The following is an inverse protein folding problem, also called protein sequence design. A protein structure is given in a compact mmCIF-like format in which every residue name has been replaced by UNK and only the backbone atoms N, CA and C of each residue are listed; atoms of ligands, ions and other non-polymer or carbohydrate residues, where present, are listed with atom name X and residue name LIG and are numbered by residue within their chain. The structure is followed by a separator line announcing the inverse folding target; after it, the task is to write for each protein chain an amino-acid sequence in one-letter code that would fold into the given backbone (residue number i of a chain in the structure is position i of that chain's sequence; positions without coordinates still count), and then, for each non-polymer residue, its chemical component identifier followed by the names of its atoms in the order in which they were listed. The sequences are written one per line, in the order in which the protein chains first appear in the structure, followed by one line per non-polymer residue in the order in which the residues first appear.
data_IF_294839695241
#
_entry.id   IF_294839695241
#
_cell.length_a   1.000
_cell.length_b   1.000
_cell.length_c   1.000
_cell.angle_alpha   90.00
_cell.angle_beta   90.00
_cell.angle_gamma   90.00
#
_symmetry.space_group_name_H-M   'P 1'
#
loop_
_entity.id
_entity.type
_entity.pdbx_description
1 polymer ?
#
# COMPACT_ATOMS: atom_id res chain seq x y z
N UNK A 1 12.59 14.07 -0.37
CA UNK A 1 13.43 13.96 -2.14
C UNK A 1 14.25 12.33 -0.97
N UNK A 2 14.10 12.48 -0.23
CA UNK A 2 15.79 11.25 0.36
C UNK A 2 14.85 9.97 1.09
N UNK A 3 13.20 10.38 1.95
CA UNK A 3 12.81 9.36 2.43
C UNK A 3 12.22 8.16 0.97
N UNK A 4 11.72 9.28 0.26
CA UNK A 4 11.43 8.13 -1.12
C UNK A 4 12.41 7.19 -1.68
N UNK A 5 13.32 7.25 -2.04
CA UNK A 5 14.62 6.26 -2.29
C UNK A 5 14.30 5.79 -1.02
N UNK A 6 14.71 5.07 0.15
CA UNK A 6 14.82 4.49 0.86
C UNK A 6 13.92 3.24 1.05
N UNK A 7 12.47 3.45 1.04
CA UNK A 7 11.31 2.26 1.19
C UNK A 7 11.52 1.54 -0.46
N UNK A 8 12.02 2.16 -1.87
CA UNK A 8 12.30 1.40 -2.58
C UNK A 8 13.93 0.81 -3.30
N UNK A 9 14.65 1.39 -2.44
CA UNK A 9 16.18 0.94 -2.61
C UNK A 9 16.25 -0.62 -2.15
N UNK A 10 15.45 -0.74 -0.93
CA UNK A 10 16.02 -2.34 0.41
C UNK A 10 14.99 -2.98 -0.71
N UNK A 11 13.73 -2.82 -1.44
CA UNK A 11 13.13 -4.53 -2.28
C UNK A 11 14.00 -4.78 -3.02
N UNK A 12 15.20 -4.18 -3.75
CA UNK A 12 16.45 -4.13 -4.88
C UNK A 12 16.99 -4.99 -4.55
N UNK A 13 17.86 -5.58 -3.19
CA UNK A 13 18.65 -6.28 -2.51
C UNK A 13 18.27 -7.81 -2.52
N UNK A 14 16.40 -8.08 -2.11
CA UNK A 14 16.38 -9.31 -1.36
C UNK A 14 16.07 -10.35 -2.73
N UNK A 15 16.52 -9.78 -4.11
CA UNK A 15 16.60 -10.73 -5.14
C UNK A 15 17.94 -11.63 -5.93
N UNK A 16 18.67 -12.01 -4.93
CA UNK A 16 19.53 -12.84 -5.20
C UNK A 16 20.29 -14.26 -4.43
N UNK A 17 19.37 -15.15 -4.67
CA UNK A 17 19.84 -16.39 -4.43
C UNK A 17 18.60 -17.43 -4.66
N UNK A 18 18.33 -17.99 -5.91
CA UNK A 18 17.66 -19.40 -5.67
C UNK A 18 18.33 -19.97 -6.78
N UNK A 19 18.59 -21.71 -6.48
CA UNK A 19 19.12 -22.65 -7.11
C UNK A 19 18.66 -23.62 -7.40
N UNK A 20 18.29 -23.47 -9.35
CA UNK A 20 17.80 -24.36 -9.78
C UNK A 20 17.57 -25.72 -9.30
N UNK A 21 15.96 -26.37 -9.33
CA UNK A 21 15.39 -27.59 -9.56
C UNK A 21 14.03 -27.45 -10.26
N UNK A 22 13.84 -28.31 -11.32
CA UNK A 22 12.41 -27.70 -12.06
C UNK A 22 11.33 -28.92 -11.71
N UNK A 23 10.35 -28.20 -11.31
CA UNK A 23 8.77 -28.73 -12.18
C UNK A 23 7.43 -28.05 -11.60
N UNK A 24 7.02 -27.71 -12.44
CA UNK A 24 5.61 -27.33 -12.38
C UNK A 24 5.59 -25.66 -12.36
N UNK A 25 5.18 -24.60 -14.06
CA UNK A 25 5.67 -23.65 -13.93
C UNK A 25 4.38 -23.04 -13.22
N UNK A 26 4.43 -22.79 -12.09
CA UNK A 26 3.70 -22.27 -10.46
C UNK A 26 3.76 -20.49 -10.86
N UNK A 27 2.51 -20.21 -10.57
CA UNK A 27 2.27 -18.49 -10.73
C UNK A 27 3.07 -18.23 -9.51
N UNK A 28 3.98 -17.67 -9.81
CA UNK A 28 4.79 -17.04 -8.61
C UNK A 28 4.06 -15.47 -8.55
N UNK A 29 2.97 -16.18 -7.15
CA UNK A 29 2.74 -15.00 -6.52
C UNK A 29 3.47 -14.38 -5.13
N UNK A 30 3.82 -13.27 -5.33
CA UNK A 30 4.21 -12.92 -3.39
C UNK A 30 3.61 -12.49 -2.87
N UNK A 31 3.88 -12.10 -1.49
CA UNK A 31 2.69 -11.41 -0.21
C UNK A 31 3.99 -10.74 0.54
N UNK A 32 3.75 -9.36 0.71
CA UNK A 32 4.65 -8.64 1.65
C UNK A 32 4.11 -7.90 2.20
N UNK A 33 4.33 -7.57 3.76
CA UNK A 33 3.37 -6.89 4.59
C UNK A 33 4.52 -5.59 5.58
N UNK A 34 4.24 -4.57 5.76
CA UNK A 34 4.83 -3.84 6.27
C UNK A 34 4.39 -2.84 7.19
N UNK A 35 4.65 -2.73 8.15
CA UNK A 35 4.51 -1.63 9.06
C UNK A 35 5.26 -0.86 9.65
N UNK A 36 5.52 0.80 9.49
CA UNK A 36 6.21 1.59 9.78
C UNK A 36 5.13 2.49 11.08
N UNK A 37 6.25 2.61 11.80
CA UNK A 37 6.27 3.61 12.69
C UNK A 37 7.19 4.62 13.12
N UNK A 38 6.31 5.77 13.20
CA UNK A 38 7.29 7.16 13.49
C UNK A 38 6.48 7.84 14.20
N UNK A 39 7.33 8.16 15.75
CA UNK A 39 6.93 9.16 16.22
C UNK A 39 7.14 10.47 15.74
N UNK A 40 6.40 11.18 15.90
CA UNK A 40 6.07 12.78 15.01
C UNK A 40 6.71 13.90 16.05
N UNK A 41 7.03 14.90 15.15
CA UNK A 41 7.98 16.12 16.30
C UNK A 41 6.78 16.52 16.97
N UNK A 42 6.70 16.87 18.79
CA UNK A 42 5.37 17.65 18.83
C UNK A 42 6.11 19.26 18.62
N UNK A 43 5.31 20.18 18.51
CA UNK A 43 5.34 21.58 18.35
C UNK A 43 4.43 22.32 19.88
N UNK A 44 3.63 21.33 19.99
CA UNK A 44 3.04 21.40 21.52
C UNK A 44 3.39 22.22 22.47
N UNK A 45 3.11 23.00 23.17
CA UNK A 45 3.49 23.15 24.36
C UNK A 45 2.94 21.91 26.09
N UNK A 46 2.25 21.44 25.57
CA UNK A 46 2.03 20.20 26.35
C UNK A 46 2.91 18.75 26.19
N UNK A 47 4.16 18.61 27.05
CA UNK A 47 5.15 17.84 26.72
C UNK A 47 4.12 16.42 27.19
N UNK A 48 3.11 16.51 27.66
CA UNK A 48 2.21 14.94 27.73
C UNK A 48 1.63 14.16 26.77
N UNK A 49 2.02 14.83 25.66
CA UNK A 49 1.02 13.95 24.02
C UNK A 49 2.27 13.94 23.07
N UNK A 50 1.94 12.75 22.21
CA UNK A 50 2.60 12.72 21.49
C UNK A 50 1.79 12.16 19.96
N UNK A 51 2.38 12.26 18.86
CA UNK A 51 1.43 12.41 17.63
C UNK A 51 2.33 11.49 17.20
N UNK A 52 2.01 9.84 16.44
CA UNK A 52 2.75 9.12 16.37
C UNK A 52 1.96 8.50 14.60
N UNK A 53 2.88 8.26 14.08
CA UNK A 53 2.50 8.15 12.72
C UNK A 53 2.19 6.15 12.20
N UNK A 54 1.66 5.54 12.14
CA UNK A 54 1.57 4.30 11.51
C UNK A 54 1.38 4.28 9.96
N UNK A 55 2.06 3.67 9.29
CA UNK A 55 2.03 3.27 7.78
C UNK A 55 2.27 1.65 7.92
N UNK A 56 0.44 1.26 7.31
CA UNK A 56 0.59 -0.41 6.96
C UNK A 56 0.58 -0.18 5.22
N UNK A 57 1.75 -1.13 5.01
CA UNK A 57 1.70 -1.29 3.60
C UNK A 57 1.04 -3.00 3.07
N UNK A 58 0.76 -3.46 2.21
CA UNK A 58 0.14 -4.97 2.08
C UNK A 58 0.56 -4.97 0.58
N UNK A 59 1.45 -5.66 0.06
CA UNK A 59 2.20 -5.62 -1.24
C UNK A 59 1.79 -6.86 -2.14
N UNK A 60 1.02 -7.39 -2.78
CA UNK A 60 0.77 -8.84 -3.74
C UNK A 60 1.59 -8.40 -4.64
N UNK A 61 2.31 -9.17 -5.34
CA UNK A 61 3.17 -9.44 -6.75
C UNK A 61 2.68 -10.78 -7.38
N UNK A 62 2.11 -10.62 -8.90
CA UNK A 62 2.28 -11.82 -9.53
C UNK A 62 2.37 -11.94 -11.12
N UNK A 63 2.96 -12.63 -11.30
CA UNK A 63 3.85 -12.88 -12.50
C UNK A 63 2.80 -14.39 -13.38
N UNK A 64 2.57 -13.64 -14.33
CA UNK A 64 2.12 -14.23 -15.41
C UNK A 64 3.02 -14.62 -16.96
N UNK A 65 3.09 -15.50 -17.53
CA UNK A 65 3.45 -15.72 -18.41
C UNK A 65 2.32 -15.53 -19.68
N UNK A 66 2.44 -14.78 -20.44
CA UNK A 66 1.56 -13.66 -21.59
C UNK A 66 1.60 -14.82 -22.83
N UNK A 67 2.61 -16.25 -22.95
CA UNK A 67 2.37 -17.26 -23.72
C UNK A 67 1.18 -18.09 -23.99
N UNK A 68 0.43 -18.10 -22.63
CA UNK A 68 -0.36 -19.12 -22.44
C UNK A 68 -1.60 -18.06 -21.71
N UNK A 69 -2.42 -17.59 -22.71
CA UNK A 69 -3.60 -17.06 -22.32
C UNK A 69 -4.58 -17.22 -20.98
N UNK A 70 -4.57 -18.87 -20.79
CA UNK A 70 -5.42 -19.05 -19.82
C UNK A 70 -4.95 -19.02 -18.56
N UNK A 71 -4.01 -18.53 -17.96
CA UNK A 71 -3.05 -17.96 -16.91
C UNK A 71 -3.66 -16.90 -16.28
N UNK A 72 -4.06 -15.59 -17.14
CA UNK A 72 -4.63 -14.56 -16.35
C UNK A 72 -6.12 -14.75 -15.14
N UNK A 73 -6.57 -15.79 -15.24
CA UNK A 73 -7.18 -16.30 -14.53
C UNK A 73 -6.73 -17.22 -12.73
N UNK A 74 -5.93 -17.11 -12.75
CA UNK A 74 -5.14 -18.36 -11.50
C UNK A 74 -3.97 -17.74 -10.83
N UNK A 75 -4.59 -16.98 -9.91
CA UNK A 75 -3.87 -16.31 -8.84
C UNK A 75 -3.71 -16.93 -7.54
N UNK A 76 -3.04 -16.74 -6.33
CA UNK A 76 -2.77 -17.55 -4.82
C UNK A 76 -3.21 -16.02 -3.78
N UNK A 77 -2.91 -15.61 -4.62
CA UNK A 77 -2.68 -13.97 -3.21
C UNK A 77 -3.73 -12.69 -3.89
N UNK A 78 -3.41 -12.56 -5.10
CA UNK A 78 -4.66 -11.36 -5.39
C UNK A 78 -6.24 -11.51 -4.95
N UNK A 79 -6.65 -10.52 -5.22
CA UNK A 79 -7.82 -10.12 -5.01
C UNK A 79 -8.43 -10.59 -5.94
N UNK A 80 -9.71 -11.61 -6.49
CA UNK A 80 -10.44 -12.36 -7.26
C UNK A 80 -11.31 -11.05 -7.74
N UNK A 81 -11.89 -10.37 -7.26
CA UNK A 81 -12.93 -9.05 -7.93
C UNK A 81 -12.41 -8.24 -8.02
N UNK A 82 -10.86 -7.68 -7.94
CA UNK A 82 -9.95 -6.97 -8.31
C UNK A 82 -9.35 -7.16 -10.10
N UNK A 83 -9.15 -8.77 -9.77
CA UNK A 83 -8.46 -9.28 -11.42
C UNK A 83 -9.40 -9.61 -11.85
N UNK A 84 -10.81 -9.42 -12.19
CA UNK A 84 -11.96 -9.90 -12.57
C UNK A 84 -12.18 -8.21 -13.36
N UNK A 85 -12.21 -7.67 -12.29
CA UNK A 85 -12.35 -6.17 -13.06
C UNK A 85 -11.82 -5.29 -13.57
N UNK A 86 -10.57 -5.60 -13.31
CA UNK A 86 -9.54 -4.91 -14.29
C UNK A 86 -9.33 -5.56 -15.40
N UNK A 87 -9.47 -6.71 -15.78
CA UNK A 87 -9.99 -7.68 -17.08
C UNK A 87 -10.57 -6.98 -18.04
N UNK A 88 -11.54 -7.14 -17.04
CA UNK A 88 -13.26 -6.65 -17.98
C UNK A 88 -12.67 -5.35 -18.81
N UNK A 89 -12.82 -4.30 -18.05
CA UNK A 89 -12.65 -3.16 -18.11
C UNK A 89 -11.50 -2.32 -18.76
N UNK A 90 -10.23 -3.21 -18.84
CA UNK A 90 -9.09 -3.23 -19.82
C UNK A 90 -8.27 -1.64 -18.91
N UNK A 91 -8.27 -2.21 -17.73
CA UNK A 91 -7.95 -1.01 -16.85
C UNK A 91 -6.39 -1.51 -16.92
N UNK A 92 -5.44 -0.71 -16.89
CA UNK A 92 -3.82 -0.79 -17.06
C UNK A 92 -2.96 -0.53 -15.45
N UNK A 93 -3.89 0.67 -15.01
CA UNK A 93 -3.47 0.74 -13.68
C UNK A 93 -4.66 1.66 -12.80
N UNK A 94 -4.68 1.47 -11.69
CA UNK A 94 -5.62 2.58 -11.07
C UNK A 94 -4.74 2.75 -9.70
N UNK A 95 -5.41 4.05 -8.93
CA UNK A 95 -5.01 4.29 -7.57
C UNK A 95 -6.58 5.11 -7.13
N UNK A 96 -7.06 4.07 -5.97
CA UNK A 96 -8.72 4.50 -5.56
C UNK A 96 -7.70 4.77 -3.79
N UNK A 97 -8.08 6.34 -3.70
CA UNK A 97 -7.62 6.82 -2.16
C UNK A 97 -8.56 7.12 -1.55
N UNK A 98 -9.33 7.16 -0.35
CA UNK A 98 -10.15 7.56 0.70
C UNK A 98 -9.35 8.15 1.90
N UNK A 99 -9.47 9.62 2.44
CA UNK A 99 -8.76 9.89 3.25
C UNK A 99 -10.07 11.10 4.21
N UNK A 100 -9.40 11.20 5.65
CA UNK A 100 -10.25 12.09 6.45
C UNK A 100 -9.15 12.80 7.58
N UNK A 101 -9.45 13.96 7.47
CA UNK A 101 -8.51 15.12 8.31
C UNK A 101 -7.57 15.46 7.33
N UNK A 102 -6.54 15.95 8.27
CA UNK A 102 -5.78 17.36 7.42
C UNK A 102 -4.68 16.43 7.63
N UNK A 103 -3.69 16.75 6.74
CA UNK A 103 -2.27 16.79 7.29
C UNK A 103 -1.60 17.58 7.32
N UNK A 104 -0.86 17.34 8.55
CA UNK A 104 -0.51 18.89 9.14
C UNK A 104 1.24 18.55 8.44
N UNK A 105 1.82 19.29 6.97
CA UNK A 105 3.17 18.54 6.41
C UNK A 105 3.93 19.40 7.12
N UNK A 106 3.78 20.66 8.10
CA UNK A 106 4.64 21.39 9.00
C UNK A 106 5.31 20.98 9.94
N UNK A 107 4.50 19.92 10.61
CA UNK A 107 4.56 19.26 11.75
C UNK A 107 4.76 17.80 11.59
N UNK A 108 4.41 16.89 10.48
CA UNK A 108 4.86 15.67 10.14
C UNK A 108 5.25 15.84 9.17
N UNK A 109 6.02 16.67 8.19
CA UNK A 109 6.52 16.25 6.70
C UNK A 109 5.68 15.87 6.08
N UNK A 110 6.21 15.14 5.19
CA UNK A 110 5.96 14.77 3.86
C UNK A 110 5.13 13.51 3.79
N UNK A 111 3.84 13.26 3.48
CA UNK A 111 3.06 11.89 3.47
C UNK A 111 4.11 10.75 2.79
N UNK A 112 3.49 9.21 3.87
CA UNK A 112 4.06 8.33 3.17
C UNK A 112 4.09 8.16 1.32
N UNK A 113 2.90 8.53 1.18
CA UNK A 113 2.11 8.43 0.15
C UNK A 113 1.43 8.90 -0.32
N UNK A 114 0.75 9.76 -1.63
CA UNK A 114 0.47 10.77 -2.70
C UNK A 114 -1.45 10.59 -1.48
N UNK A 115 -1.17 11.16 -0.71
CA UNK A 115 -2.76 11.53 0.66
C UNK A 115 -3.63 12.08 -0.30
N UNK A 116 -4.65 11.41 -0.48
CA UNK A 116 -5.87 11.88 -0.64
C UNK A 116 -6.25 13.37 0.29
N UNK A 117 -6.34 14.46 -0.52
CA UNK A 117 -7.41 15.47 -0.02
C UNK A 117 -8.45 14.65 0.58
N UNK A 118 -9.32 15.61 1.53
CA UNK A 118 -10.41 14.40 2.34
C UNK A 118 -11.40 14.38 1.44
N UNK A 119 -11.84 13.06 1.18
CA UNK A 119 -12.86 12.09 0.57
C UNK A 119 -12.41 11.50 -0.07
N UNK A 120 -12.81 11.51 -1.33
CA UNK A 120 -11.74 10.18 -2.22
C UNK A 120 -11.23 10.49 -3.77
N UNK A 121 -10.34 10.20 -3.97
CA UNK A 121 -9.96 10.60 -4.98
C UNK A 121 -9.54 8.84 -6.04
N UNK A 122 -9.63 9.05 -6.75
CA UNK A 122 -9.27 7.85 -7.98
C UNK A 122 -8.55 8.20 -9.27
N UNK A 123 -8.10 7.70 -9.54
CA UNK A 123 -7.07 7.89 -11.07
C UNK A 123 -6.96 6.27 -11.06
N UNK A 124 -6.98 6.39 -12.89
CA UNK A 124 -7.54 5.38 -13.75
C UNK A 124 -6.68 5.10 -14.84
N UNK A 125 -6.01 4.65 -15.63
CA UNK A 125 -5.32 4.53 -16.53
C UNK A 125 -6.23 3.22 -17.47
N UNK A 126 -6.49 3.47 -18.05
CA UNK A 126 -7.58 2.46 -19.13
C UNK A 126 -6.90 2.53 -20.47
N UNK A 127 -7.36 1.20 -21.45
CA UNK A 127 -6.89 1.34 -22.90
C UNK A 127 -7.71 2.55 -23.27
N UNK A 128 -7.17 2.89 -24.59
CA UNK A 128 -8.04 3.80 -25.48
C UNK A 128 -8.90 3.52 -26.06
N UNK A 129 -8.87 1.93 -26.54
CA UNK A 129 -9.86 1.34 -27.00
C UNK A 129 -11.12 1.46 -26.37
N UNK A 130 -12.59 1.98 -26.51
CA UNK A 130 -13.73 2.08 -25.47
C UNK A 130 -13.15 2.40 -24.25
N UNK A 131 -12.30 3.67 -24.06
CA UNK A 131 -11.78 4.03 -22.66
C UNK A 131 -13.13 5.01 -21.76
N UNK A 132 -14.40 5.64 -22.70
CA UNK A 132 -15.27 6.15 -21.81
C UNK A 132 -15.92 4.66 -20.92
N UNK A 133 -16.16 3.44 -21.63
CA UNK A 133 -16.79 2.54 -20.96
C UNK A 133 -16.04 2.15 -20.18
N UNK A 134 -15.18 1.99 -20.25
CA UNK A 134 -13.80 1.32 -19.39
C UNK A 134 -13.51 1.80 -18.19
N UNK A 135 -13.77 3.19 -18.19
CA UNK A 135 -13.55 4.03 -17.23
C UNK A 135 -14.91 4.14 -16.21
N UNK A 136 -16.35 4.19 -16.84
CA UNK A 136 -17.87 3.77 -16.21
C UNK A 136 -17.72 2.47 -15.48
N UNK A 137 -17.02 1.36 -16.10
CA UNK A 137 -17.28 -0.18 -15.31
C UNK A 137 -15.96 0.15 -14.62
N UNK A 138 -14.87 0.64 -14.31
CA UNK A 138 -13.70 0.83 -13.18
C UNK A 138 -14.64 1.60 -12.01
N UNK A 139 -15.51 2.54 -12.18
CA UNK A 139 -15.89 3.79 -10.66
C UNK A 139 -17.45 2.47 -10.14
N UNK A 140 -17.91 1.86 -11.40
CA UNK A 140 -19.03 1.34 -10.79
C UNK A 140 -18.29 0.06 -9.94
N UNK A 141 -17.23 -0.03 -10.50
CA UNK A 141 -17.28 -1.50 -9.86
C UNK A 141 -16.48 -1.82 -8.60
N UNK A 142 -15.91 -1.07 -8.61
CA UNK A 142 -15.29 0.27 -6.91
C UNK A 142 -15.97 0.77 -6.25
N UNK A 143 -17.05 0.97 -6.54
CA UNK A 143 -18.47 1.46 -5.97
C UNK A 143 -18.64 0.45 -5.46
N UNK A 144 -18.80 -0.83 -6.40
CA UNK A 144 -19.83 -1.96 -5.38
C UNK A 144 -18.55 -2.42 -4.43
N UNK A 145 -17.38 -2.68 -4.45
CA UNK A 145 -16.27 -3.23 -3.60
C UNK A 145 -16.04 -2.81 -2.35
N UNK A 146 -16.13 -1.37 -2.37
CA UNK A 146 -15.46 -0.38 -1.66
C UNK A 146 -16.76 0.29 -0.45
N UNK A 147 -17.44 -0.38 -0.93
CA UNK A 147 -19.45 0.43 -0.92
C UNK A 147 -19.23 1.91 -0.45
N UNK A 148 -19.00 2.88 -1.72
CA UNK A 148 -18.48 3.94 -2.01
C UNK A 148 -19.58 4.36 -3.31
N UNK A 149 -19.26 5.67 -3.29
CA UNK A 149 -19.92 6.82 -4.03
C UNK A 149 -19.27 7.20 -5.39
N UNK A 150 -18.20 6.46 -5.75
CA UNK A 150 -17.11 6.28 -6.76
C UNK A 150 -17.67 6.59 -7.88
N UNK A 151 -19.13 6.31 -8.46
CA UNK A 151 -20.12 6.04 -9.39
C UNK A 151 -19.74 8.19 -10.14
N UNK A 152 -20.26 8.59 -8.59
CA UNK A 152 -20.24 9.88 -9.03
C UNK A 152 -18.66 11.13 -9.62
N UNK A 153 -17.85 10.45 -9.91
CA UNK A 153 -16.83 10.50 -10.96
C UNK A 153 -17.09 9.95 -12.05
N UNK A 154 -18.22 10.59 -13.00
CA UNK A 154 -18.74 10.59 -14.04
C UNK A 154 -18.08 11.04 -15.18
N UNK A 155 -18.28 11.65 -16.55
CA UNK A 155 -17.62 11.76 -17.50
C UNK A 155 -18.13 13.48 -17.69
N UNK A 156 -18.62 14.07 -16.65
CA UNK A 156 -19.02 15.64 -16.39
C UNK A 156 -18.07 15.99 -15.21
N UNK A 157 -17.68 15.03 -14.79
CA UNK A 157 -17.10 15.52 -13.59
C UNK A 157 -15.32 14.75 -13.00
N UNK A 158 -14.94 14.28 -14.42
CA UNK A 158 -13.42 13.86 -14.19
C UNK A 158 -12.67 14.67 -14.94
N UNK A 159 -11.20 15.02 -14.93
CA UNK A 159 -10.54 15.07 -15.67
C UNK A 159 -9.90 14.20 -16.82
N UNK A 160 -9.50 13.99 -18.33
CA UNK A 160 -9.32 13.44 -18.86
C UNK A 160 -7.61 13.32 -19.93
N UNK A 161 -7.30 12.52 -19.73
CA UNK A 161 -5.37 13.47 -20.77
C UNK A 161 -5.46 11.73 -21.40
N UNK A 162 -5.05 11.72 -22.65
CA UNK A 162 -4.97 10.65 -23.77
C UNK A 162 -2.90 10.61 -24.00
N UNK A 163 -2.49 9.77 -23.45
CA UNK A 163 -1.16 9.34 -23.00
C UNK A 163 -0.95 7.78 -23.88
N UNK A 164 0.27 8.27 -23.70
CA UNK A 164 1.07 6.70 -24.44
C UNK A 164 1.58 6.25 -22.76
N UNK A 165 0.54 4.39 -22.08
CA UNK A 165 1.44 4.50 -21.34
C UNK A 165 2.49 3.51 -21.61
N UNK A 166 3.66 3.81 -20.56
CA UNK A 166 4.64 3.04 -20.35
C UNK A 166 4.39 2.14 -19.20
N UNK A 167 3.87 1.28 -19.24
CA UNK A 167 4.02 0.62 -18.03
C UNK A 167 5.39 0.32 -17.03
N UNK A 168 5.37 0.98 -16.06
CA UNK A 168 6.68 1.53 -15.00
C UNK A 168 6.08 1.74 -13.95
N UNK A 169 7.16 1.35 -12.73
CA UNK A 169 6.46 2.13 -11.75
C UNK A 169 6.79 3.19 -11.53
N UNK A 170 6.20 4.27 -11.14
CA UNK A 170 5.89 5.86 -11.40
C UNK A 170 7.22 6.25 -10.72
N UNK A 171 8.42 6.62 -11.34
CA UNK A 171 9.87 6.93 -10.91
C UNK A 171 9.87 8.07 -11.68
N UNK A 172 9.38 9.19 -11.19
CA UNK A 172 9.63 10.40 -11.38
C UNK A 172 11.11 10.68 -12.17
N UNK A 173 12.26 10.09 -12.13
CA UNK A 173 13.31 10.52 -11.98
C UNK A 173 14.71 9.64 -13.05
N UNK A 174 13.87 8.39 -13.48
CA UNK A 174 14.87 8.22 -14.16
C UNK A 174 14.08 7.10 -15.06
N UNK A 175 13.53 8.06 -15.92
CA UNK A 175 13.75 6.90 -17.41
C UNK A 175 14.08 7.50 -18.56
N UNK A 176 14.95 6.99 -19.46
CA UNK A 176 14.79 7.17 -21.12
C UNK A 176 15.30 6.19 -21.74
N UNK A 177 14.41 4.72 -21.30
CA UNK A 177 14.73 3.46 -21.96
C UNK A 177 13.60 3.52 -23.21
N UNK A 178 13.98 3.72 -24.46
CA UNK A 178 12.91 3.63 -25.57
C UNK A 178 12.22 2.07 -25.99
N UNK A 179 13.01 1.07 -25.23
CA UNK A 179 12.89 -0.23 -25.52
C UNK A 179 11.56 -0.67 -25.09
N UNK A 180 10.48 -0.09 -24.33
CA UNK A 180 9.29 -0.55 -23.79
C UNK A 180 7.79 -0.53 -24.70
N UNK A 181 7.14 -1.03 -24.40
CA UNK A 181 5.57 -1.36 -25.38
C UNK A 181 4.78 -1.13 -24.62
N UNK A 182 4.60 0.65 -25.67
CA UNK A 182 3.69 1.64 -25.37
C UNK A 182 2.09 1.45 -25.67
N UNK A 183 1.10 1.19 -24.84
CA UNK A 183 -0.18 1.45 -25.34
C UNK A 183 -0.69 2.69 -25.47
N UNK A 184 -1.36 3.00 -26.14
CA UNK A 184 -2.40 3.98 -26.42
C UNK A 184 -3.57 4.32 -25.24
N UNK A 185 -3.58 4.74 -24.35
CA UNK A 185 -4.48 4.65 -23.12
C UNK A 185 -4.94 6.41 -22.90
N UNK A 186 -6.08 6.23 -21.74
CA UNK A 186 -6.71 7.23 -21.38
C UNK A 186 -6.82 7.56 -19.87
N UNK A 187 -6.20 8.43 -19.32
CA UNK A 187 -6.02 8.88 -17.82
C UNK A 187 -7.21 9.30 -17.47
N UNK A 188 -7.78 9.02 -16.49
CA UNK A 188 -9.14 9.57 -16.34
C UNK A 188 -8.93 10.37 -14.59
N UNK A 189 -8.88 11.50 -13.79
CA UNK A 189 -8.76 11.79 -12.98
C UNK A 189 -10.28 11.98 -12.31
N UNK A 190 -10.70 11.41 -10.98
CA UNK A 190 -11.49 12.17 -10.17
C UNK A 190 -11.72 12.30 -8.80
N UNK A 191 -12.39 13.30 -8.18
CA UNK A 191 -11.93 13.82 -7.15
C UNK A 191 -13.39 13.72 -6.22
N UNK A 192 -13.79 13.57 -5.03
CA UNK A 192 -14.94 13.16 -4.42
C UNK A 192 -14.87 13.67 -2.94
N UNK A 193 -14.90 15.24 -2.69
CA UNK A 193 -14.67 15.85 -1.64
C UNK A 193 -16.04 15.19 -0.33
N UNK A 194 -16.88 15.18 -0.95
CA UNK A 194 -18.05 15.03 -0.17
C UNK A 194 -18.05 13.03 0.31
N UNK A 195 -17.19 12.30 -0.30
CA UNK A 195 -16.77 11.18 -0.03
C UNK A 195 -16.54 10.58 1.12
N UNK A 196 -17.40 10.57 2.03
CA UNK A 196 -16.57 10.45 3.44
C UNK A 196 -15.98 9.04 3.74
N UNK A 197 -15.00 8.91 4.96
CA UNK A 197 -14.46 7.84 5.20
C UNK A 197 -15.49 7.16 5.93
N UNK A 198 -15.82 5.51 6.10
CA UNK A 198 -16.88 4.75 6.50
C UNK A 198 -16.48 3.65 6.71
N UNK A 199 -17.01 2.76 7.57
CA UNK A 199 -16.47 1.86 8.41
C UNK A 199 -16.84 0.27 7.43
N UNK A 200 -17.80 0.52 6.34
CA UNK A 200 -18.07 0.10 5.39
C UNK A 200 -17.02 -0.02 3.78
N UNK A 201 -15.96 0.97 4.11
CA UNK A 201 -15.41 0.45 3.05
C UNK A 201 -13.85 0.17 3.36
N UNK A 202 -13.51 -0.19 4.80
CA UNK A 202 -12.77 -0.59 5.65
C UNK A 202 -12.56 -2.18 5.60
N UNK A 203 -13.99 -2.76 5.66
CA UNK A 203 -13.97 -4.47 5.63
C UNK A 203 -13.46 -4.87 4.41
N UNK A 204 -14.26 -4.23 2.84
CA UNK A 204 -14.12 -4.66 1.82
C UNK A 204 -12.22 -4.51 1.54
N UNK A 205 -11.68 -3.87 2.17
CA UNK A 205 -10.51 -3.58 1.86
C UNK A 205 -9.31 -4.65 2.70
N UNK A 206 -10.32 -4.88 4.13
CA UNK A 206 -9.10 -5.93 4.98
C UNK A 206 -9.55 -7.49 4.36
N UNK A 207 -10.76 -7.37 3.86
CA UNK A 207 -11.55 -8.46 2.90
C UNK A 207 -10.41 -9.07 1.64
N UNK A 208 -10.04 -8.20 1.44
CA UNK A 208 -8.71 -8.45 0.20
C UNK A 208 -7.18 -9.13 0.61
N UNK A 209 -6.84 -8.77 2.04
CA UNK A 209 -5.91 -9.31 2.37
C UNK A 209 -5.69 -10.48 2.22
N UNK A 210 -4.45 -11.79 2.37
CA UNK A 210 -4.67 -13.16 2.17
C UNK A 210 -5.12 -13.35 3.49
N UNK A 211 -4.24 -12.84 4.43
CA UNK A 211 -4.37 -13.08 5.99
C UNK A 211 -5.88 -12.22 6.37
N UNK A 212 -6.74 -11.45 5.71
CA UNK A 212 -7.06 -10.49 6.25
C UNK A 212 -6.99 -9.70 7.67
N UNK A 213 -7.48 -9.69 8.52
CA UNK A 213 -7.28 -9.01 9.89
C UNK A 213 -7.04 -10.19 11.39
N UNK A 214 -7.00 -11.68 10.93
CA UNK A 214 -6.56 -12.65 11.34
C UNK A 214 -5.39 -13.19 11.58
N UNK A 215 -4.09 -12.35 11.06
CA UNK A 215 -2.88 -12.76 11.42
C UNK A 215 -2.68 -11.57 10.25
N UNK A 216 -0.92 -11.79 11.21
CA UNK A 216 -0.09 -10.26 10.54
C UNK A 216 -0.09 -8.75 10.99
N UNK A 217 0.66 -8.15 9.93
CA UNK A 217 0.16 -6.66 11.00
C UNK A 217 -1.44 -5.96 10.99
N UNK A 218 -1.81 -7.04 9.90
CA UNK A 218 -3.58 -6.45 9.78
C UNK A 218 -4.32 -6.53 10.44
N UNK A 219 -4.24 -7.71 11.89
CA UNK A 219 -4.63 -7.40 13.25
C UNK A 219 -4.87 -6.08 13.54
N UNK A 220 -3.77 -5.16 13.60
CA UNK A 220 -4.03 -4.12 14.11
C UNK A 220 -5.05 -2.62 13.29
N UNK A 221 -5.58 -2.98 12.22
CA UNK A 221 -6.82 -2.61 11.81
C UNK A 221 -8.03 -2.57 12.62
N UNK A 222 -8.03 -2.06 13.47
CA UNK A 222 -9.14 -1.71 14.68
C UNK A 222 -10.20 -0.75 13.41
N UNK A 223 -11.01 -0.57 12.90
CA UNK A 223 -11.97 0.67 13.04
C UNK A 223 -12.01 1.97 14.12
N UNK A 224 -12.43 1.40 15.13
CA UNK A 224 -13.19 1.77 16.50
C UNK A 224 -11.38 3.28 17.27
N UNK A 225 -10.19 2.67 16.49
CA UNK A 225 -9.06 3.65 16.71
C UNK A 225 -8.81 4.58 15.60
N UNK A 226 -8.84 3.50 14.43
CA UNK A 226 -8.39 4.15 12.85
C UNK A 226 -9.25 5.69 12.70
N UNK A 227 -10.01 5.69 12.70
CA UNK A 227 -11.11 7.09 12.09
C UNK A 227 -11.41 7.98 13.30
N UNK A 228 -11.51 7.92 14.70
CA UNK A 228 -11.28 9.07 15.47
C UNK A 228 -9.64 9.43 15.66
N UNK A 229 -8.99 9.56 14.88
CA UNK A 229 -7.35 9.50 14.56
C UNK A 229 -7.37 10.82 14.07
N UNK A 230 -6.13 11.47 14.48
CA UNK A 230 -6.21 12.60 13.87
C UNK A 230 -5.95 13.02 12.18
N UNK A 231 -5.53 11.80 11.63
CA UNK A 231 -5.72 11.60 10.04
C UNK A 231 -5.64 9.96 10.17
N UNK A 232 -6.15 9.85 8.87
CA UNK A 232 -6.46 8.71 8.58
C UNK A 232 -6.82 8.46 7.16
N UNK A 233 -5.90 7.51 6.25
CA UNK A 233 -6.39 7.23 4.69
C UNK A 233 -6.19 6.03 4.52
N UNK A 234 -6.91 5.22 3.51
CA UNK A 234 -6.51 4.12 3.15
C UNK A 234 -6.54 4.53 1.58
N UNK A 235 -5.47 3.73 0.67
CA UNK A 235 -5.37 3.49 -0.68
C UNK A 235 -5.33 2.03 -1.26
N UNK A 236 -5.95 1.74 -2.28
CA UNK A 236 -5.71 0.40 -3.45
C UNK A 236 -5.38 0.86 -5.07
N UNK A 237 -4.03 0.70 -5.12
CA UNK A 237 -3.42 0.48 -6.04
C UNK A 237 -3.59 -0.66 -6.93
N UNK A 238 -3.54 -0.83 -8.47
CA UNK A 238 -3.11 -1.68 -9.13
C UNK A 238 -2.66 -1.28 -9.96
N UNK A 239 -1.33 -1.73 -11.11
CA UNK A 239 -0.90 -1.55 -11.87
C UNK A 239 -0.33 -2.81 -12.62
N UNK A 240 -0.03 -3.15 -14.13
CA UNK A 240 0.51 -3.96 -14.70
C UNK A 240 1.30 -3.41 -15.72
N UNK A 241 2.84 -4.07 -15.43
CA UNK A 241 3.58 -4.06 -16.33
C UNK A 241 4.31 -5.16 -17.68
N UNK A 242 4.89 -4.58 -18.26
CA UNK A 242 5.57 -6.13 -18.87
C UNK A 242 7.00 -6.21 -17.81
N UNK A 243 7.61 -7.46 -18.39
CA UNK A 243 9.10 -7.66 -17.35
C UNK A 243 10.21 -7.72 -18.33
N UNK A 244 9.54 -7.80 -19.64
CA UNK A 244 10.45 -8.22 -21.08
C UNK A 244 10.66 -6.92 -22.00
N UNK A 245 10.18 -5.72 -21.41
CA UNK A 245 9.81 -4.82 -22.43
C UNK A 245 8.84 -4.72 -23.79
N UNK A 246 9.69 -4.80 -24.52
CA UNK A 246 8.37 -4.93 -25.97
C UNK A 246 7.70 -5.93 -26.24
N UNK A 247 8.33 -6.79 -25.93
CA UNK A 247 7.85 -8.51 -26.19
C UNK A 247 7.01 -8.75 -25.36
N UNK A 248 6.70 -8.51 -24.00
CA UNK A 248 5.94 -8.78 -22.52
C UNK A 248 5.92 -10.06 -23.15
N UNK A 249 6.78 -10.91 -22.86
CA UNK A 249 6.05 -12.52 -22.51
C UNK A 249 6.13 -12.93 -20.90
N UNK A 250 6.44 -12.40 -20.42
CA UNK A 250 5.97 -11.64 -18.93
C UNK A 250 5.57 -10.47 -18.53
N UNK A 251 4.36 -10.75 -18.19
CA UNK A 251 3.84 -9.33 -17.17
C UNK A 251 3.90 -9.80 -15.74
N UNK A 252 3.46 -8.52 -15.21
CA UNK A 252 3.58 -8.23 -13.82
C UNK A 252 2.47 -7.65 -13.36
N UNK A 253 1.78 -8.05 -12.32
CA UNK A 253 0.76 -7.55 -11.56
C UNK A 253 1.23 -6.84 -10.59
N UNK A 254 0.48 -5.81 -9.67
CA UNK A 254 1.18 -5.23 -8.54
C UNK A 254 0.03 -4.83 -8.09
N UNK A 255 -0.70 -5.34 -7.00
CA UNK A 255 -1.52 -5.01 -6.30
C UNK A 255 -1.22 -4.38 -4.77
N UNK A 256 -0.98 -3.05 -4.72
CA UNK A 256 -0.90 -2.36 -3.30
C UNK A 256 -1.77 -1.76 -2.26
N UNK A 257 -2.03 -2.39 -1.24
CA UNK A 257 -3.07 -1.65 -0.19
C UNK A 257 -2.26 -1.28 0.82
N UNK A 258 -2.44 0.01 1.40
CA UNK A 258 -2.13 0.77 1.97
C UNK A 258 -3.28 1.43 3.57
N UNK A 259 -2.79 1.70 4.37
CA UNK A 259 -3.64 2.51 5.70
C UNK A 259 -2.49 3.48 6.32
N UNK A 260 -2.66 4.35 6.39
CA UNK A 260 -1.64 5.40 6.80
C UNK A 260 -2.73 6.40 8.20
N UNK A 261 -2.47 6.20 9.15
CA UNK A 261 -2.74 7.06 10.70
C UNK A 261 -2.02 7.63 11.25
N UNK A 262 -2.53 8.90 11.78
CA UNK A 262 -1.81 9.66 12.98
C UNK A 262 -2.98 9.53 13.99
N UNK A 263 -2.48 8.87 15.12
CA UNK A 263 -2.46 8.31 16.73
C UNK A 263 -1.52 9.53 17.45
N UNK A 264 -2.98 9.86 18.57
CA UNK A 264 -2.13 10.50 19.81
C UNK A 264 -1.63 9.66 20.39
N UNK A 265 -0.68 9.38 21.24
CA UNK A 265 -0.34 8.55 22.42
C UNK A 265 -0.08 9.57 23.63
N UNK A 266 -0.07 8.63 24.76
CA UNK A 266 0.84 9.42 25.98
C UNK A 266 2.33 9.53 25.59
N UNK A 267 2.95 10.99 26.28
CA UNK A 267 3.93 11.15 26.09
C UNK A 267 4.87 10.51 27.17
N UNK A 268 5.07 8.65 26.87
CA UNK A 268 5.49 7.85 27.76
C UNK A 268 6.61 7.30 26.83
N UNK A 269 7.37 6.51 27.93
CA UNK A 269 8.85 6.35 27.34
C UNK A 269 8.47 4.69 26.25
N UNK A 270 7.06 4.20 26.38
CA UNK A 270 6.57 3.46 25.73
C UNK A 270 5.29 3.26 24.81
N UNK A 271 5.18 2.62 23.63
CA UNK A 271 4.79 2.96 22.42
C UNK A 271 3.65 1.30 22.35
N UNK A 272 2.68 0.96 23.08
CA UNK A 272 2.16 -0.17 22.65
C UNK A 272 1.19 -0.63 21.75
N UNK A 273 0.86 -1.03 21.39
CA UNK A 273 -0.26 -1.64 20.35
C UNK A 273 -1.49 -1.78 20.69
N UNK A 274 -1.70 -2.55 22.11
CA UNK A 274 -2.82 -2.43 22.84
C UNK A 274 -3.23 -1.05 23.20
N UNK A 275 -2.68 -0.27 23.83
CA UNK A 275 -3.01 1.18 24.39
C UNK A 275 -3.64 1.76 22.72
N UNK A 276 -2.77 1.35 21.64
CA UNK A 276 -3.78 2.49 20.36
C UNK A 276 -4.34 1.93 19.68
N UNK A 277 -3.98 0.26 19.37
CA UNK A 277 -4.69 -0.11 18.66
C UNK A 277 -5.83 -0.95 19.40
N UNK A 278 -6.15 -1.18 20.63
CA UNK A 278 -6.72 -2.23 21.48
C UNK A 278 -7.26 -3.53 20.73
N UNK A 279 -5.94 -3.92 19.83
CA UNK A 279 -5.37 -5.11 19.37
C UNK A 279 -3.71 -5.32 19.72
N UNK A 280 -3.49 -6.33 20.01
CA UNK A 280 -2.18 -7.12 19.17
C UNK A 280 -2.04 -8.29 18.14
N UNK A 281 -0.44 -8.27 17.93
CA UNK A 281 -0.38 -9.19 16.62
C UNK A 281 -0.40 -10.11 16.79
N UNK A 282 -0.70 -11.38 17.74
CA UNK A 282 -0.60 -12.01 18.20
C UNK A 282 -0.33 -13.64 17.59
N UNK A 283 -1.13 -13.28 16.48
CA UNK A 283 -0.23 -14.75 15.17
C UNK A 283 0.34 -14.03 13.69
N UNK A 284 0.96 -14.69 13.48
CA UNK A 284 2.45 -14.52 12.51
C UNK A 284 1.11 -14.63 11.19
N UNK A 285 1.35 -14.02 9.90
CA UNK A 285 0.57 -14.18 8.70
C UNK A 285 1.87 -15.44 7.95
N UNK A 286 1.55 -16.88 8.09
CA UNK A 286 2.54 -17.95 7.38
C UNK A 286 2.46 -18.04 6.25
N UNK A 287 1.44 -17.48 5.66
CA UNK A 287 1.60 -18.05 4.05
C UNK A 287 2.31 -15.82 3.37
N UNK A 288 2.69 -15.08 3.83
CA UNK A 288 3.80 -14.09 3.72
C UNK A 288 5.23 -14.27 3.58
N UNK A 289 5.65 -13.76 2.79
CA UNK A 289 7.13 -14.13 2.20
C UNK A 289 7.85 -13.32 2.97
N UNK A 290 7.40 -12.03 3.48
CA UNK A 290 8.09 -10.97 4.08
C UNK A 290 6.60 -10.75 5.64
N UNK A 291 6.86 -10.30 6.64
CA UNK A 291 6.24 -9.59 7.45
C UNK A 291 7.20 -9.04 8.88
N UNK A 292 7.32 -7.33 8.00
CA UNK A 292 7.93 -6.72 8.77
C UNK A 292 7.66 -5.14 9.17
N UNK A 293 8.39 -5.07 10.67
CA UNK A 293 7.76 -3.79 11.64
C UNK A 293 9.06 -2.62 11.34
N UNK A 294 8.78 -2.04 10.67
CA UNK A 294 9.62 -0.88 10.85
C UNK A 294 9.78 0.66 12.08
N UNK A 295 10.71 0.87 13.02
CA UNK A 295 10.67 1.62 13.96
C UNK A 295 11.31 3.02 13.23
N UNK A 296 11.29 4.33 13.21
CA UNK A 296 12.25 4.97 12.33
C UNK A 296 11.98 6.18 13.63
N UNK A 297 13.03 6.35 14.40
CA UNK A 297 13.48 7.45 15.41
C UNK A 297 14.11 8.17 15.02
N UNK A 298 14.10 9.78 15.10
CA UNK A 298 14.51 11.04 14.52
C UNK A 298 15.74 11.08 15.85
N UNK A 299 16.78 11.48 15.51
CA UNK A 299 17.95 11.84 16.64
C UNK A 299 17.90 13.03 17.68
N UNK A 300 17.81 12.74 18.55
CA UNK A 300 17.30 12.96 20.15
C UNK A 300 15.99 12.79 20.41
N UNK A 301 15.32 11.47 19.79
CA UNK A 301 14.11 11.62 20.55
C UNK A 301 14.36 10.71 21.93
N UNK A 302 14.09 10.97 22.91
CA UNK A 302 13.95 9.90 24.27
C UNK A 302 12.71 9.15 23.68
N UNK A 303 12.29 8.89 23.12
CA UNK A 303 10.74 7.84 23.28
C UNK A 303 11.25 6.66 22.95
N UNK A 304 11.76 5.45 23.96
CA UNK A 304 11.75 4.34 23.55
C UNK A 304 11.10 3.68 23.36
N UNK A 305 10.47 2.81 22.28
CA UNK A 305 9.84 1.73 22.04
C UNK A 305 9.67 0.25 22.99
N UNK A 306 8.70 0.05 23.37
CA UNK A 306 9.19 -1.55 24.38
C UNK A 306 9.18 -2.58 23.26
N UNK A 307 10.15 -2.84 22.40
CA UNK A 307 10.31 -3.96 21.91
C UNK A 307 10.77 -4.78 23.37
N UNK A 308 10.23 -5.47 23.50
CA UNK A 308 10.59 -6.37 25.21
C UNK A 308 11.78 -7.44 24.90
N UNK A 309 12.41 -6.41 25.83
CA UNK A 309 14.06 -6.40 25.58
C UNK A 309 14.66 -7.58 25.51
N UNK A 310 14.41 -8.75 24.85
CA UNK A 310 14.71 -10.13 24.37
C UNK A 310 15.16 -10.10 22.84
N UNK A 311 14.19 -8.82 21.98
CA UNK A 311 14.34 -9.14 20.82
C UNK A 311 15.37 -8.59 19.79
N UNK A 312 15.75 -9.67 19.08
CA UNK A 312 16.58 -9.02 17.53
C UNK A 312 16.92 -8.05 16.89
N UNK A 313 15.90 -6.95 17.21
CA UNK A 313 15.97 -5.88 16.08
C UNK A 313 17.46 -5.55 15.64
N UNK A 314 17.26 -5.48 14.26
CA UNK A 314 18.74 -5.06 13.12
C UNK A 314 18.78 -3.29 13.57
N UNK A 315 19.75 -2.71 14.02
CA UNK A 315 19.78 -1.44 14.24
C UNK A 315 20.37 -1.01 12.61
N UNK A 316 20.15 -0.34 12.25
CA UNK A 316 21.00 0.70 10.81
C UNK A 316 20.62 2.03 11.07
N UNK A 317 22.11 2.72 10.78
CA UNK A 317 21.66 4.62 10.81
C UNK A 317 21.33 5.18 9.34
N UNK A 318 20.76 5.59 8.84
CA UNK A 318 20.29 6.08 7.36
C UNK A 318 19.75 7.46 7.62
N UNK A 319 21.22 8.16 7.31
CA UNK A 319 21.11 10.09 7.54
C UNK A 319 21.08 10.55 8.79
N UNK A 320 20.19 10.94 9.20
CA UNK A 320 19.59 11.11 10.73
C UNK A 320 18.81 10.39 11.30
N UNK A 321 18.17 9.42 10.45
CA UNK A 321 17.37 8.47 11.39
C UNK A 321 17.89 7.32 11.80
N UNK A 322 17.31 7.09 12.78
CA UNK A 322 17.85 5.59 13.38
C UNK A 322 16.60 4.33 13.28
N UNK A 323 17.13 3.60 12.69
CA UNK A 323 16.04 2.14 11.87
C UNK A 323 15.64 1.25 12.39
N UNK A 324 15.10 0.75 13.20
CA UNK A 324 14.57 -0.49 13.83
C UNK A 324 14.40 -1.61 12.80
N UNK A 325 14.19 -2.57 12.22
CA UNK A 325 13.60 -3.53 11.94
C UNK A 325 13.30 -4.66 12.41
N UNK A 326 12.41 -5.35 12.48
CA UNK A 326 12.04 -7.06 12.70
C UNK A 326 10.97 -7.62 12.43
N UNK A 327 11.43 -8.77 11.95
CA UNK A 327 10.54 -9.71 11.04
C UNK A 327 10.12 -10.79 11.77
N UNK A 328 8.30 -10.24 11.36
CA UNK A 328 7.50 -11.61 12.08
C UNK A 328 8.00 -12.87 11.92
N UNK A 329 8.36 -13.25 10.43
CA UNK A 329 8.22 -14.92 10.33
C UNK A 329 9.39 -15.73 10.95
N UNK A 330 10.35 -14.86 11.42
CA UNK A 330 11.77 -15.39 11.96
C UNK A 330 11.86 -15.93 13.42
N UNK A 331 10.41 -15.66 14.45
CA UNK A 331 10.91 -16.22 15.73
C UNK A 331 9.70 -17.09 16.33
N UNK A 332 10.09 -17.88 17.15
CA UNK A 332 9.58 -19.13 18.19
C UNK A 332 8.68 -18.04 19.38
N UNK A 333 7.62 -17.73 19.19
CA UNK A 333 6.48 -17.70 19.87
C UNK A 333 5.86 -16.44 20.71
N UNK A 334 6.10 -15.15 20.60
CA UNK A 334 5.89 -13.95 21.04
C UNK A 334 5.70 -13.08 19.87
N UNK A 335 4.30 -12.53 19.34
CA UNK A 335 4.11 -11.85 18.89
C UNK A 335 3.41 -10.76 19.72
N UNK A 336 4.00 -9.20 18.86
CA UNK A 336 3.90 -7.80 19.79
C UNK A 336 2.53 -7.54 20.46
#
# INVERSE_FOLDING_TARGET
MRIFYLIFLFNYLALKHSTSAGSIQQTQDEYHENLVIKPLKVCSRKRSLLDVLFHFEFLVTVKFDTTNSKIYQHYKFFPRQIGEMVQQHNVRSFELSFAQGTWFSEDWGYPPTDSALTGAKITGVVDELNDTENWIGLVNSLSGIYCASLNQASMENVVSSKSNFVGKNFDFFNDLNPDSKSYNTTTFIGFLPRENVCTENLTPFIKQLPCKNKAGIAQLLNPYKLFPSKYYSMSTYFSEHCEDGSQCNSKVWTFKQTVTTVLVAPYTSEISTENLFDRNMDTVCSIADSSKVWLLQEPGSDIAFDPNPLLNCKKSIDGDFTIFERSLLEENGTVF
#
